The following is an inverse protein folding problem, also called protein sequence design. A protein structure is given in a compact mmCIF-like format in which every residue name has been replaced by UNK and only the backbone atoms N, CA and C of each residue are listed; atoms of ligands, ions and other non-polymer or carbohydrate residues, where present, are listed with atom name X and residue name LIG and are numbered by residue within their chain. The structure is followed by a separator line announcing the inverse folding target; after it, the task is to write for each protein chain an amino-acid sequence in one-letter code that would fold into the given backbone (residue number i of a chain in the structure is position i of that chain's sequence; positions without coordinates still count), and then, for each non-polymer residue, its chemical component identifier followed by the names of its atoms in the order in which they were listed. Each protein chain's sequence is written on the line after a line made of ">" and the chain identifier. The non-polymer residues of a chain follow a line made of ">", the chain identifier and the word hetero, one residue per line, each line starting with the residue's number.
data_IF_105532069395
#
_entry.id   IF_105532069395
#
_cell.length_a   1.000
_cell.length_b   1.000
_cell.length_c   1.000
_cell.angle_alpha   90.00
_cell.angle_beta   90.00
_cell.angle_gamma   90.00
#
_symmetry.space_group_name_H-M   'P 1'
#
loop_
_entity.id
_entity.type
_entity.pdbx_description
1 polymer ?
#
# COMPACT_ATOMS: atom_id res chain seq x y z
N UNK A 1 -33.99 -40.57 82.45
CA UNK A 1 -35.64 -40.72 82.16
C UNK A 1 -35.61 -39.70 81.15
N UNK A 2 -36.75 -39.78 80.42
CA UNK A 2 -37.23 -39.49 79.46
C UNK A 2 -37.58 -37.73 79.20
N UNK A 3 -37.82 -37.07 78.72
CA UNK A 3 -38.36 -37.35 77.13
C UNK A 3 -38.82 -36.31 77.06
N UNK A 4 -38.63 -36.03 75.61
CA UNK A 4 -39.58 -35.09 74.23
C UNK A 4 -39.84 -33.47 74.80
N UNK A 5 -39.47 -32.58 73.78
CA UNK A 5 -40.35 -32.12 72.59
C UNK A 5 -41.29 -31.00 73.03
N UNK A 6 -40.83 -30.28 72.16
CA UNK A 6 -42.01 -28.86 71.68
C UNK A 6 -43.07 -27.69 71.98
N UNK A 7 -42.93 -27.14 70.91
CA UNK A 7 -43.84 -25.44 70.94
C UNK A 7 -44.05 -24.64 72.03
N UNK A 8 -43.93 -23.58 71.57
CA UNK A 8 -44.90 -22.19 71.08
C UNK A 8 -44.34 -20.76 71.44
N UNK A 9 -44.76 -20.21 70.70
CA UNK A 9 -45.19 -18.89 70.61
C UNK A 9 -43.60 -17.80 70.38
N UNK A 10 -43.10 -16.54 69.83
CA UNK A 10 -44.70 -15.59 69.45
C UNK A 10 -43.79 -14.73 68.74
N UNK A 11 -44.67 -14.04 67.95
CA UNK A 11 -44.75 -12.43 66.76
C UNK A 11 -43.71 -11.90 67.42
N UNK A 12 -42.67 -11.25 66.88
CA UNK A 12 -42.22 -9.90 67.03
C UNK A 12 -42.22 -9.06 65.86
N UNK A 13 -42.50 -8.05 65.96
CA UNK A 13 -42.43 -6.79 64.92
C UNK A 13 -41.31 -6.33 64.25
N UNK A 14 -41.21 -5.81 63.56
CA UNK A 14 -40.49 -4.41 62.55
C UNK A 14 -39.27 -4.30 63.02
N UNK A 15 -38.36 -4.50 62.53
CA UNK A 15 -37.18 -2.96 62.21
C UNK A 15 -36.78 -2.65 60.80
N UNK A 16 -37.26 -1.67 59.95
CA UNK A 16 -36.43 -1.38 58.71
C UNK A 16 -34.57 -1.72 58.72
N UNK A 17 -34.16 -2.56 58.43
CA UNK A 17 -32.14 -1.91 57.93
C UNK A 17 -32.39 -1.41 56.36
N UNK A 18 -32.45 -0.76 55.96
CA UNK A 18 -32.01 -0.83 54.42
C UNK A 18 -31.00 -1.56 54.13
N UNK A 19 -30.81 -2.84 52.52
CA UNK A 19 -29.92 -2.87 51.63
C UNK A 19 -30.46 -2.81 50.41
N UNK A 20 -30.21 -1.30 49.67
CA UNK A 20 -30.56 -1.55 48.45
C UNK A 20 -29.15 -2.56 48.04
N UNK A 21 -28.99 -3.16 47.44
CA UNK A 21 -28.25 -4.26 47.03
C UNK A 21 -28.02 -3.21 45.48
N UNK A 22 -27.37 -1.99 45.28
CA UNK A 22 -26.74 -1.50 44.13
C UNK A 22 -26.33 -2.86 43.53
N UNK A 23 -26.61 -3.48 42.49
CA UNK A 23 -25.90 -3.59 41.53
C UNK A 23 -25.14 -2.77 40.54
N UNK A 24 -24.25 -2.38 40.78
CA UNK A 24 -22.94 -2.01 40.46
C UNK A 24 -22.57 -2.76 38.74
N UNK A 25 -23.95 -2.35 37.65
CA UNK A 25 -23.91 -2.36 36.53
C UNK A 25 -22.80 -1.55 36.37
N UNK A 26 -21.39 -1.84 36.28
CA UNK A 26 -20.64 -0.72 35.56
C UNK A 26 -21.05 -1.08 34.31
N UNK A 27 -21.79 -0.22 33.73
CA UNK A 27 -21.54 -0.12 32.09
C UNK A 27 -20.70 0.64 31.67
N UNK A 28 -19.14 -0.27 31.32
CA UNK A 28 -18.25 0.01 30.75
C UNK A 28 -18.91 0.19 29.10
N UNK A 29 -18.62 1.59 29.03
CA UNK A 29 -18.44 2.24 28.00
C UNK A 29 -17.18 2.15 27.66
N UNK A 30 -17.42 1.21 26.96
CA UNK A 30 -16.25 0.84 26.06
C UNK A 30 -15.86 1.64 24.84
N UNK A 31 -15.22 2.41 25.34
CA UNK A 31 -14.57 3.70 24.71
C UNK A 31 -14.30 3.17 23.20
N UNK A 32 -14.57 3.78 22.48
CA UNK A 32 -14.37 2.93 20.71
C UNK A 32 -12.39 3.08 20.69
N UNK A 33 -11.84 1.83 20.45
CA UNK A 33 -10.13 1.75 20.36
C UNK A 33 -10.13 2.97 19.00
N UNK A 34 -9.12 3.70 19.43
CA UNK A 34 -8.57 5.16 18.55
C UNK A 34 -7.75 4.56 17.58
N UNK A 35 -8.27 4.90 16.01
CA UNK A 35 -6.95 4.56 15.10
C UNK A 35 -6.58 5.50 14.38
N UNK A 36 -5.22 5.83 14.35
CA UNK A 36 -5.64 7.24 13.16
C UNK A 36 -4.34 7.17 11.92
N UNK A 37 -4.63 7.59 11.23
CA UNK A 37 -3.34 7.31 9.64
C UNK A 37 -3.37 8.90 9.58
N UNK A 38 -2.29 9.25 9.08
CA UNK A 38 -1.42 9.86 8.38
C UNK A 38 -0.86 10.01 6.64
N UNK A 39 -1.60 10.52 5.96
CA UNK A 39 -1.50 10.92 4.49
C UNK A 39 -0.35 11.98 3.86
N UNK A 40 0.47 11.67 3.11
CA UNK A 40 0.97 12.91 2.68
C UNK A 40 0.22 13.36 1.40
N UNK A 41 -1.08 13.08 0.67
CA UNK A 41 -1.89 13.42 -0.44
C UNK A 41 -3.19 13.33 -0.49
N UNK A 42 -4.15 13.33 -0.41
CA UNK A 42 -5.37 13.65 0.08
C UNK A 42 -6.51 11.99 -0.15
N UNK A 43 -7.09 12.04 -0.06
CA UNK A 43 -8.34 10.58 -0.26
C UNK A 43 -8.90 10.90 -1.53
N UNK A 44 -8.92 11.57 -1.90
CA UNK A 44 -9.26 12.34 -3.54
C UNK A 44 -8.89 12.07 -4.76
N UNK A 45 -7.08 11.46 -4.48
CA UNK A 45 -6.06 11.81 -5.33
C UNK A 45 -6.21 10.53 -6.42
N UNK A 46 -7.31 9.55 -6.45
CA UNK A 46 -7.40 8.79 -6.96
C UNK A 46 -6.38 8.08 -7.29
N UNK A 47 -5.22 7.55 -6.43
CA UNK A 47 -4.41 6.78 -6.64
C UNK A 47 -3.50 6.53 -4.61
N UNK A 48 -2.52 6.80 -4.51
CA UNK A 48 -1.65 6.33 -4.07
C UNK A 48 -2.87 6.52 -1.84
N UNK A 49 -2.81 8.13 -2.25
CA UNK A 49 -3.61 8.36 -0.79
C UNK A 49 -5.52 7.43 -0.59
N UNK A 50 -6.21 7.97 -1.78
CA UNK A 50 -7.25 6.92 -1.79
C UNK A 50 -7.07 5.21 -1.71
N UNK A 51 -5.90 5.23 -1.92
CA UNK A 51 -6.17 3.62 -1.40
C UNK A 51 -5.75 2.72 -0.03
N UNK A 52 -5.29 3.89 0.84
CA UNK A 52 -4.54 3.59 1.77
C UNK A 52 -5.95 4.51 2.88
N UNK A 53 -7.12 5.49 2.30
CA UNK A 53 -7.94 5.93 2.92
C UNK A 53 -9.33 4.68 2.75
N UNK A 54 -9.33 4.05 1.35
CA UNK A 54 -9.74 3.28 1.53
C UNK A 54 -10.04 1.88 2.06
N UNK A 55 -8.77 1.74 2.63
CA UNK A 55 -8.28 0.72 3.01
C UNK A 55 -8.52 1.14 4.90
N UNK A 56 -8.36 2.39 5.36
CA UNK A 56 -8.84 2.97 6.72
C UNK A 56 -10.35 2.21 6.73
N UNK A 57 -11.15 2.96 5.53
CA UNK A 57 -12.80 2.50 5.49
C UNK A 57 -13.29 1.31 5.73
N UNK A 58 -12.30 -0.01 5.24
CA UNK A 58 -12.12 -1.46 5.30
C UNK A 58 -12.28 -2.00 6.94
N UNK A 59 -11.43 -0.82 7.68
CA UNK A 59 -11.52 -0.96 9.35
C UNK A 59 -12.55 -0.93 9.47
N UNK A 60 -13.43 0.49 9.31
CA UNK A 60 -14.23 1.00 9.97
C UNK A 60 -15.54 -0.09 9.84
N UNK A 61 -15.77 -0.79 8.46
CA UNK A 61 -16.84 -1.78 8.07
C UNK A 61 -16.88 -2.72 8.82
N UNK A 62 -15.65 -3.75 9.04
CA UNK A 62 -15.51 -4.69 9.66
C UNK A 62 -15.48 -4.48 10.93
N UNK A 63 -15.12 -3.13 11.83
CA UNK A 63 -14.94 -3.81 13.13
C UNK A 63 -15.71 -2.62 14.07
N UNK A 64 -16.82 -1.86 12.94
CA UNK A 64 -18.07 -0.83 13.41
C UNK A 64 -17.71 -0.30 14.67
N UNK A 65 -18.28 -0.14 15.53
CA UNK A 65 -18.67 0.98 16.99
C UNK A 65 -17.56 0.44 17.99
N UNK A 66 -16.50 -0.57 17.24
CA UNK A 66 -15.28 -1.00 18.47
C UNK A 66 -14.33 -0.36 18.00
N UNK A 67 -14.03 0.27 17.17
CA UNK A 67 -13.00 1.64 16.55
C UNK A 67 -13.30 2.76 16.37
N UNK A 68 -12.49 4.05 16.18
CA UNK A 68 -13.09 4.83 16.00
C UNK A 68 -11.70 5.50 15.20
N UNK A 69 -11.56 5.27 13.62
CA UNK A 69 -10.65 6.15 12.84
C UNK A 69 -10.95 7.68 12.66
N UNK A 70 -9.86 8.03 12.62
CA UNK A 70 -9.54 9.47 12.33
C UNK A 70 -7.96 9.40 11.39
N UNK A 71 -8.16 10.37 10.28
CA UNK A 71 -6.76 11.16 9.47
C UNK A 71 -6.27 12.05 9.38
N UNK A 72 -4.88 12.14 8.94
CA UNK A 72 -4.69 14.03 8.65
C UNK A 72 -4.40 13.61 7.48
N UNK A 73 -4.82 14.63 6.20
CA UNK A 73 -4.24 14.78 5.06
C UNK A 73 -3.29 15.81 4.50
N UNK A 74 -2.83 15.53 3.51
CA UNK A 74 -1.75 17.07 3.17
C UNK A 74 -0.07 17.10 4.08
N UNK A 75 -0.28 15.70 4.60
CA UNK A 75 0.96 16.65 5.80
C UNK A 75 2.24 15.94 4.88
N UNK A 76 3.22 17.49 4.76
CA UNK A 76 4.40 17.24 3.95
C UNK A 76 5.05 16.29 4.88
N UNK A 77 6.42 15.75 4.13
CA UNK A 77 7.17 14.75 4.98
C UNK A 77 8.44 15.44 5.66
N UNK A 78 9.03 15.58 6.54
CA UNK A 78 10.06 16.08 7.00
C UNK A 78 9.42 16.35 8.85
N UNK A 79 10.17 16.96 9.80
CA UNK A 79 9.91 17.10 10.91
C UNK A 79 8.87 17.15 11.47
N UNK A 80 7.93 18.29 10.63
CA UNK A 80 6.54 18.70 11.00
C UNK A 80 5.84 17.61 11.38
N UNK A 81 5.96 16.08 10.60
CA UNK A 81 4.88 14.95 10.97
C UNK A 81 5.19 14.56 12.32
N UNK A 82 6.63 15.37 13.38
CA UNK A 82 6.18 14.84 15.01
C UNK A 82 5.16 15.68 15.54
N UNK A 83 4.78 16.72 15.50
CA UNK A 83 3.59 17.69 15.54
C UNK A 83 2.25 16.88 15.36
N UNK A 84 2.15 16.50 14.28
CA UNK A 84 0.68 15.90 13.74
C UNK A 84 0.41 14.48 14.91
N UNK A 85 1.58 13.64 14.53
CA UNK A 85 1.86 12.91 15.56
C UNK A 85 1.39 12.93 17.09
N UNK A 86 2.00 13.88 17.38
CA UNK A 86 1.97 14.25 19.02
C UNK A 86 0.16 14.66 19.30
N UNK A 87 0.08 15.69 18.52
CA UNK A 87 -1.68 15.69 18.47
C UNK A 87 -2.95 14.46 18.29
N UNK A 88 -1.92 13.99 17.09
CA UNK A 88 -3.38 12.24 17.14
C UNK A 88 -2.93 11.41 18.82
N UNK A 89 -1.54 11.65 19.28
CA UNK A 89 -1.51 10.85 20.75
C UNK A 89 -2.26 11.29 21.74
N UNK A 90 -2.53 12.62 21.92
CA UNK A 90 -2.92 13.32 22.58
C UNK A 90 -4.61 13.55 22.67
N UNK A 91 -5.26 13.44 21.45
CA UNK A 91 -6.17 12.95 20.76
C UNK A 91 -6.93 11.06 21.40
N UNK A 92 -5.40 10.60 22.17
CA UNK A 92 -5.56 9.24 22.32
C UNK A 92 -5.84 8.09 21.29
N UNK A 93 -5.42 8.63 20.27
CA UNK A 93 -5.36 7.67 19.40
C UNK A 93 -3.99 5.91 19.86
N UNK A 94 -4.23 5.03 19.83
CA UNK A 94 -3.51 3.96 20.14
C UNK A 94 -2.76 3.15 19.15
N UNK A 95 -3.17 3.18 18.09
CA UNK A 95 -2.19 3.00 16.66
C UNK A 95 -2.35 4.12 15.43
N UNK A 96 -1.23 4.51 15.08
CA UNK A 96 -1.35 5.46 14.40
C UNK A 96 0.00 4.29 12.99
N UNK A 97 -1.15 5.08 11.86
CA UNK A 97 -0.20 4.84 10.57
C UNK A 97 0.17 6.04 9.80
N UNK A 98 1.58 5.95 9.34
CA UNK A 98 1.96 6.65 8.55
C UNK A 98 2.04 5.98 7.24
N UNK A 99 1.50 6.66 6.24
CA UNK A 99 1.52 6.01 4.87
C UNK A 99 2.49 6.78 3.48
N UNK A 100 4.03 7.01 3.85
CA UNK A 100 4.73 8.00 3.12
C UNK A 100 6.14 7.84 3.46
N UNK A 101 7.23 7.11 3.06
CA UNK A 101 8.30 6.85 3.15
C UNK A 101 9.15 8.32 4.08
N UNK A 102 8.72 9.24 3.42
CA UNK A 102 9.57 10.27 4.08
C UNK A 102 9.03 10.53 5.99
N UNK A 103 7.98 9.81 6.10
CA UNK A 103 7.59 9.93 7.56
C UNK A 103 7.95 9.23 8.50
N UNK A 104 9.31 8.15 8.32
CA UNK A 104 9.65 7.18 8.87
C UNK A 104 10.48 7.86 9.87
N UNK A 105 11.60 8.86 9.67
CA UNK A 105 12.04 9.65 10.66
C UNK A 105 11.47 9.97 11.63
N UNK A 106 10.06 10.86 11.83
CA UNK A 106 9.25 11.45 13.06
C UNK A 106 8.71 10.42 13.37
N UNK A 107 8.38 9.59 12.81
CA UNK A 107 7.60 8.14 13.30
C UNK A 107 8.69 7.18 14.11
N UNK A 108 9.65 7.46 13.97
CA UNK A 108 10.53 6.45 14.52
C UNK A 108 11.19 7.68 15.89
N UNK A 109 11.11 8.64 16.21
CA UNK A 109 11.14 9.45 16.86
C UNK A 109 9.87 9.90 17.80
N UNK A 110 9.09 9.83 17.66
CA UNK A 110 7.48 9.38 18.23
C UNK A 110 7.24 7.90 18.90
N UNK A 111 7.81 7.44 18.18
CA UNK A 111 7.44 5.80 18.98
C UNK A 111 8.70 5.68 20.03
N UNK A 112 9.68 6.56 19.97
CA UNK A 112 10.50 6.61 21.34
C UNK A 112 9.62 7.14 22.19
N UNK A 113 9.09 8.27 22.04
CA UNK A 113 8.53 9.00 23.03
C UNK A 113 7.40 8.27 23.58
N UNK A 114 6.49 7.81 22.69
CA UNK A 114 4.99 7.04 23.19
C UNK A 114 5.27 5.54 23.24
N UNK A 115 5.43 5.10 24.13
CA UNK A 115 5.36 3.74 24.03
C UNK A 115 4.37 2.85 24.16
N UNK A 116 3.35 3.59 24.99
CA UNK A 116 1.79 3.00 24.96
C UNK A 116 1.58 2.81 23.66
N UNK A 117 1.79 3.90 23.12
CA UNK A 117 1.17 3.95 21.23
C UNK A 117 1.81 2.59 20.17
N UNK A 118 1.13 2.14 19.12
CA UNK A 118 1.84 1.61 18.43
C UNK A 118 1.83 2.47 17.27
N UNK A 119 2.84 2.14 16.32
CA UNK A 119 3.36 3.06 14.90
C UNK A 119 3.03 2.31 14.01
N UNK A 120 2.96 2.40 12.79
CA UNK A 120 2.65 1.15 11.75
C UNK A 120 3.24 2.30 10.22
N UNK A 121 4.79 2.16 10.01
CA UNK A 121 5.42 2.97 8.81
C UNK A 121 5.17 2.07 7.67
N UNK A 122 4.67 3.26 6.63
CA UNK A 122 4.26 2.40 5.20
C UNK A 122 5.70 2.81 4.58
N UNK A 123 6.69 1.54 3.68
CA UNK A 123 7.06 1.84 2.58
C UNK A 123 9.09 2.49 3.30
N UNK A 124 8.93 1.66 4.59
CA UNK A 124 10.41 2.35 5.14
C UNK A 124 11.40 1.25 5.70
N UNK A 125 11.92 1.19 6.80
CA UNK A 125 13.06 0.17 6.44
C UNK A 125 13.28 0.22 8.30
N UNK A 126 12.68 1.32 9.51
CA UNK A 126 13.22 1.70 10.36
C UNK A 126 11.59 0.83 11.03
N UNK A 127 12.45 -0.10 12.66
CA UNK A 127 11.88 -0.68 13.46
C UNK A 127 12.07 -0.47 14.60
N UNK A 128 11.39 -0.40 15.80
CA UNK A 128 11.14 -0.14 17.24
C UNK A 128 10.27 -1.15 17.91
N UNK A 129 10.23 -1.62 19.33
CA UNK A 129 9.79 -1.89 19.79
C UNK A 129 7.75 -1.80 19.58
N UNK A 130 7.80 -0.86 19.52
CA UNK A 130 5.92 -0.34 19.00
C UNK A 130 6.01 0.20 17.79
N UNK A 131 6.97 0.27 16.72
CA UNK A 131 7.29 0.31 15.63
C UNK A 131 6.92 -0.30 14.62
N UNK A 132 6.48 -1.11 13.67
CA UNK A 132 6.49 -1.39 12.99
C UNK A 132 6.68 -0.75 11.46
N UNK A 133 6.91 -1.97 10.29
CA UNK A 133 7.16 -1.39 9.13
C UNK A 133 6.18 -2.13 8.06
N UNK A 134 5.40 -1.24 7.01
CA UNK A 134 4.94 -2.56 5.87
C UNK A 134 5.04 -1.59 4.79
N UNK A 135 5.26 -3.17 3.46
CA UNK A 135 5.25 -2.66 2.33
C UNK A 135 3.99 -3.95 1.71
N UNK A 136 4.30 -3.42 -0.17
CA UNK A 136 4.11 -4.58 -0.42
C UNK A 136 4.86 -4.69 -1.51
N UNK A 137 5.07 -6.15 -2.43
CA UNK A 137 5.70 -6.05 -3.52
C UNK A 137 4.80 -5.99 -4.96
N UNK A 138 5.07 -4.72 -5.09
CA UNK A 138 4.38 -3.86 -6.28
C UNK A 138 4.73 -4.27 -7.91
N UNK A 139 5.95 -4.54 -7.52
CA UNK A 139 7.43 -5.50 -8.49
C UNK A 139 6.06 -6.70 -9.03
N UNK A 140 5.26 -7.39 -8.35
CA UNK A 140 4.68 -8.34 -9.09
C UNK A 140 3.35 -7.89 -10.13
N UNK A 141 3.12 -6.68 -9.45
CA UNK A 141 1.71 -6.05 -10.63
C UNK A 141 2.41 -5.40 -11.41
N UNK A 142 3.46 -5.02 -11.19
CA UNK A 142 4.44 -4.24 -12.17
C UNK A 142 4.95 -5.07 -13.29
N UNK A 143 5.01 -6.05 -12.88
CA UNK A 143 5.73 -7.18 -14.17
C UNK A 143 4.32 -7.30 -14.81
N UNK A 144 3.14 -7.50 -14.46
CA UNK A 144 2.27 -7.62 -15.13
C UNK A 144 1.26 -7.01 -15.91
N UNK A 145 1.55 -5.17 -15.24
CA UNK A 145 1.02 -4.18 -16.31
C UNK A 145 2.05 -3.79 -17.42
N UNK A 146 3.69 -3.76 -16.89
CA UNK A 146 4.34 -3.92 -18.09
C UNK A 146 4.11 -5.14 -18.95
N UNK A 147 3.48 -6.14 -18.66
CA UNK A 147 2.90 -7.64 -19.53
C UNK A 147 1.76 -6.76 -21.02
N UNK A 148 0.91 -5.83 -19.95
CA UNK A 148 0.01 -5.38 -20.81
C UNK A 148 0.13 -4.10 -21.12
N UNK A 149 1.20 -3.47 -21.08
CA UNK A 149 2.22 -2.29 -21.85
C UNK A 149 2.42 -2.75 -23.16
N UNK A 150 3.51 -3.54 -23.14
CA UNK A 150 4.13 -4.81 -24.01
C UNK A 150 3.15 -5.03 -25.21
N UNK A 151 2.11 -5.44 -24.78
CA UNK A 151 1.11 -6.64 -25.53
C UNK A 151 0.35 -5.32 -25.99
N UNK A 152 0.02 -4.13 -25.72
CA UNK A 152 -0.73 -2.83 -26.34
C UNK A 152 0.23 -1.99 -27.44
N UNK A 153 1.65 -2.15 -27.09
CA UNK A 153 2.37 -1.17 -28.14
C UNK A 153 2.61 -2.04 -29.38
N UNK A 154 2.92 -1.21 -30.21
CA UNK A 154 2.99 -1.71 -32.02
C UNK A 154 4.11 -1.24 -31.37
N UNK A 155 4.81 -0.12 -31.39
CA UNK A 155 6.50 -0.33 -31.45
C UNK A 155 6.90 -0.29 -30.87
N UNK A 156 7.05 -1.13 -29.57
CA UNK A 156 7.82 -1.14 -28.32
C UNK A 156 8.45 0.02 -27.78
N UNK A 157 7.60 1.07 -27.69
CA UNK A 157 8.27 2.21 -27.37
C UNK A 157 7.27 2.55 -26.19
N UNK A 158 7.39 2.26 -24.78
CA UNK A 158 6.97 2.40 -23.66
C UNK A 158 6.88 3.76 -23.12
N UNK A 159 6.35 4.71 -22.34
CA UNK A 159 6.85 5.57 -21.64
C UNK A 159 6.37 5.69 -19.93
N UNK A 160 7.62 5.30 -19.05
CA UNK A 160 7.02 5.64 -17.66
C UNK A 160 6.90 7.22 -17.02
N UNK A 161 6.57 7.44 -16.53
CA UNK A 161 6.02 8.38 -15.51
C UNK A 161 6.98 8.15 -14.18
N UNK A 162 8.00 8.79 -13.27
CA UNK A 162 8.41 8.26 -12.40
C UNK A 162 8.78 9.35 -11.15
N UNK A 163 8.50 8.91 -9.95
CA UNK A 163 9.04 10.40 -8.96
C UNK A 163 10.24 10.20 -8.45
N UNK A 164 10.84 9.32 -7.75
CA UNK A 164 12.23 9.84 -7.42
C UNK A 164 13.27 8.45 -8.04
N UNK A 165 14.22 8.60 -7.94
CA UNK A 165 15.34 7.38 -8.00
C UNK A 165 15.74 7.12 -6.79
N UNK A 166 14.75 6.28 -6.44
CA UNK A 166 14.71 5.36 -5.15
C UNK A 166 14.86 4.09 -5.13
N UNK A 167 15.33 3.18 -4.54
CA UNK A 167 14.96 1.53 -4.87
C UNK A 167 13.55 1.08 -5.24
N UNK A 168 12.49 1.72 -4.35
CA UNK A 168 10.99 1.37 -4.85
C UNK A 168 10.76 1.89 -6.25
N UNK A 169 11.28 2.98 -7.04
CA UNK A 169 10.62 3.16 -7.91
C UNK A 169 11.69 2.51 -9.31
N UNK A 170 13.07 2.18 -8.79
CA UNK A 170 14.12 1.46 -9.70
C UNK A 170 13.52 -0.05 -9.74
N UNK A 171 13.22 -0.45 -9.16
CA UNK A 171 12.16 -1.91 -9.10
C UNK A 171 11.15 -2.07 -9.49
N UNK A 172 10.56 -1.11 -9.36
CA UNK A 172 8.82 -1.05 -10.63
C UNK A 172 9.17 -0.93 -11.29
N UNK A 173 10.00 0.02 -12.11
CA UNK A 173 10.48 0.06 -13.25
C UNK A 173 10.49 -0.97 -14.78
N UNK A 174 12.01 -1.59 -13.40
CA UNK A 174 12.66 -2.66 -14.02
C UNK A 174 11.28 -4.34 -14.08
N UNK A 175 10.75 -3.95 -13.02
CA UNK A 175 9.79 -5.26 -13.19
C UNK A 175 8.63 -4.87 -14.60
N UNK A 176 7.98 -3.42 -14.72
CA UNK A 176 7.25 -3.31 -15.78
C UNK A 176 8.00 -2.98 -17.16
N UNK A 177 9.34 -3.01 -17.15
CA UNK A 177 10.56 -3.39 -18.71
C UNK A 177 10.71 -4.94 -18.78
N UNK A 178 10.54 -6.01 -18.26
CA UNK A 178 11.00 -7.41 -18.06
C UNK A 178 9.34 -7.86 -18.32
N UNK A 179 8.69 -7.67 -17.46
CA UNK A 179 6.61 -7.63 -17.88
C UNK A 179 6.49 -7.09 -19.44
N UNK A 180 6.53 -6.17 -19.76
CA UNK A 180 6.82 -5.69 -21.33
C UNK A 180 7.62 -6.41 -22.10
N UNK A 181 8.72 -6.67 -22.32
CA UNK A 181 10.14 -7.28 -22.80
C UNK A 181 9.13 -8.77 -23.31
N UNK A 182 8.39 -9.38 -22.74
CA UNK A 182 8.01 -10.80 -22.41
C UNK A 182 6.22 -11.05 -23.27
N UNK A 183 5.69 -10.11 -23.04
CA UNK A 183 4.72 -9.64 -24.62
C UNK A 183 5.13 -9.24 -25.72
N UNK A 184 6.31 -8.03 -25.45
CA UNK A 184 6.86 -7.61 -26.81
C UNK A 184 8.30 -7.59 -26.79
N UNK A 185 8.72 -8.44 -27.22
CA UNK A 185 10.50 -8.94 -27.59
C UNK A 185 11.11 -7.53 -27.59
N UNK A 186 11.72 -6.95 -26.78
CA UNK A 186 12.60 -5.44 -27.87
C UNK A 186 12.15 -4.13 -27.21
N UNK A 187 10.63 -4.55 -26.15
CA UNK A 187 10.03 -3.54 -26.25
C UNK A 187 11.05 -2.66 -25.52
N UNK A 188 11.28 -1.24 -25.30
CA UNK A 188 11.97 -0.32 -24.45
C UNK A 188 11.01 0.51 -23.06
N UNK A 189 11.30 0.89 -21.82
CA UNK A 189 10.51 1.61 -21.09
C UNK A 189 11.39 3.19 -20.65
N UNK A 190 10.94 4.14 -21.64
CA UNK A 190 11.77 5.77 -21.47
C UNK A 190 11.12 6.45 -20.35
N UNK A 191 12.20 6.46 -19.16
CA UNK A 191 11.81 7.06 -17.87
C UNK A 191 11.51 8.88 -17.83
N UNK A 192 10.84 9.20 -17.50
CA UNK A 192 11.28 11.20 -16.83
C UNK A 192 10.35 10.58 -15.37
N UNK A 193 11.79 11.25 -14.44
CA UNK A 193 11.38 11.73 -12.87
C UNK A 193 11.21 13.04 -13.16
N UNK A 194 9.74 13.21 -11.84
CA UNK A 194 9.04 14.37 -11.95
C UNK A 194 9.46 15.11 -10.23
N UNK A 195 10.62 14.23 -9.53
CA UNK A 195 10.82 14.56 -8.12
C UNK A 195 10.25 14.82 -7.53
N UNK A 196 8.64 14.14 -7.35
CA UNK A 196 7.52 14.25 -6.65
C UNK A 196 6.71 12.81 -6.48
N UNK A 197 6.48 12.72 -5.41
CA UNK A 197 4.66 11.64 -5.38
C UNK A 197 3.54 12.34 -6.35
N UNK A 198 3.27 13.21 -5.90
CA UNK A 198 2.23 13.65 -6.33
C UNK A 198 2.60 15.51 -6.40
N UNK A 199 2.30 16.19 -7.83
CA UNK A 199 1.84 16.93 -8.33
C UNK A 199 1.04 16.78 -9.69
N UNK A 200 -0.16 16.55 -9.93
CA UNK A 200 -0.82 16.44 -11.19
C UNK A 200 -0.17 17.13 -12.24
N UNK A 201 0.49 18.79 -11.82
CA UNK A 201 0.99 19.61 -12.79
C UNK A 201 2.10 18.89 -13.46
N UNK A 202 2.86 18.78 -12.63
CA UNK A 202 3.99 18.22 -13.21
C UNK A 202 4.21 16.78 -14.10
N UNK A 203 3.39 15.93 -13.35
CA UNK A 203 2.84 14.91 -13.89
C UNK A 203 2.64 14.45 -15.03
N UNK A 204 1.14 15.34 -15.17
CA UNK A 204 1.30 15.50 -16.56
C UNK A 204 1.89 16.37 -17.81
N UNK A 205 2.94 17.01 -17.38
CA UNK A 205 3.82 17.76 -18.12
C UNK A 205 4.81 16.48 -18.20
N UNK A 206 5.50 15.82 -17.78
CA UNK A 206 6.58 14.28 -17.64
C UNK A 206 5.09 13.63 -18.60
N UNK A 207 4.49 13.00 -18.79
CA UNK A 207 3.42 12.48 -19.81
C UNK A 207 3.11 13.41 -20.92
N UNK A 208 2.94 14.26 -21.05
CA UNK A 208 3.55 14.76 -22.23
C UNK A 208 4.60 14.86 -22.96
N UNK A 209 5.80 15.23 -21.91
CA UNK A 209 7.04 15.23 -22.75
C UNK A 209 7.38 13.51 -23.42
N UNK A 210 7.04 12.42 -22.83
CA UNK A 210 6.84 11.12 -23.15
C UNK A 210 6.45 10.73 -24.30
N UNK A 211 4.82 11.17 -24.46
CA UNK A 211 4.00 11.10 -25.52
C UNK A 211 4.49 12.02 -26.76
N UNK A 212 5.05 12.79 -26.39
CA UNK A 212 5.33 13.98 -27.57
C UNK A 212 7.04 13.30 -28.34
N UNK A 213 7.56 12.46 -26.92
CA UNK A 213 8.75 11.34 -28.00
C UNK A 213 8.65 10.12 -28.90
N UNK A 214 6.96 9.79 -28.55
CA UNK A 214 6.60 9.27 -29.48
C UNK A 214 6.06 7.80 -28.87
N UNK A 215 6.02 7.74 -27.39
CA UNK A 215 5.78 6.30 -27.03
C UNK A 215 4.63 6.17 -27.27
N UNK A 216 3.92 4.75 -27.42
CA UNK A 216 3.08 4.63 -27.58
C UNK A 216 1.97 3.37 -26.51
N UNK A 217 2.64 3.49 -25.44
CA UNK A 217 2.11 2.89 -24.48
C UNK A 217 3.06 3.90 -23.34
N UNK A 218 1.57 4.00 -22.24
CA UNK A 218 2.32 4.50 -20.94
C UNK A 218 1.82 4.27 -19.69
N UNK A 219 3.23 3.93 -18.62
CA UNK A 219 2.68 3.62 -17.35
C UNK A 219 3.33 4.69 -16.46
N UNK A 220 2.73 4.69 -15.27
CA UNK A 220 3.24 5.60 -14.10
C UNK A 220 3.54 4.89 -12.56
N UNK A 221 4.69 5.34 -11.79
CA UNK A 221 4.51 5.08 -10.68
C UNK A 221 3.85 6.43 -9.36
N UNK A 222 3.23 6.96 -10.08
CA UNK A 222 3.21 8.46 -9.65
C UNK A 222 1.23 8.36 -8.58
N UNK A 223 1.56 9.27 -7.92
CA UNK A 223 -0.20 9.30 -6.95
C UNK A 223 -1.04 10.04 -7.64
N UNK A 224 -1.27 10.05 -8.20
CA UNK A 224 -2.18 10.89 -9.59
C UNK A 224 -2.80 10.65 -10.66
N UNK A 225 -3.94 10.05 -10.89
CA UNK A 225 -4.01 9.30 -12.99
C UNK A 225 -3.89 10.54 -13.73
N UNK A 226 -2.68 11.33 -13.57
CA UNK A 226 -2.64 12.95 -14.58
C UNK A 226 -2.13 12.38 -15.74
N UNK A 227 -1.15 11.20 -15.91
CA UNK A 227 -0.42 10.34 -16.66
C UNK A 227 -1.91 9.61 -17.48
N UNK A 228 -2.30 9.54 -17.44
CA UNK A 228 -3.87 8.57 -17.86
C UNK A 228 -4.75 9.72 -18.42
N UNK A 229 -4.53 10.89 -18.08
CA UNK A 229 -5.26 12.46 -18.91
C UNK A 229 -4.88 12.41 -19.93
N UNK A 230 -3.27 12.40 -19.47
CA UNK A 230 -2.49 13.36 -20.70
C UNK A 230 -2.28 12.01 -22.04
N UNK A 231 -2.46 10.87 -21.92
CA UNK A 231 -2.41 9.55 -22.76
C UNK A 231 -3.46 10.16 -23.80
N UNK A 232 -5.22 10.11 -22.52
CA UNK A 232 -6.07 10.24 -23.46
C UNK A 232 -6.60 11.12 -24.44
N UNK A 233 -5.72 12.36 -24.12
CA UNK A 233 -5.71 13.43 -25.20
C UNK A 233 -5.06 13.09 -26.54
N UNK A 234 -4.28 11.83 -26.81
CA UNK A 234 -3.81 11.60 -27.75
C UNK A 234 -4.37 10.40 -28.13
N UNK A 235 -4.46 9.41 -27.39
CA UNK A 235 -5.18 8.04 -27.83
C UNK A 235 -4.32 7.21 -27.39
N UNK A 236 -3.03 7.25 -26.46
CA UNK A 236 -2.15 6.04 -26.35
C UNK A 236 -2.84 5.21 -24.62
N UNK A 237 -2.20 4.22 -25.20
CA UNK A 237 -3.22 3.50 -23.98
C UNK A 237 -2.14 3.17 -22.50
N UNK A 238 -2.69 3.05 -21.49
CA UNK A 238 -2.19 3.77 -20.71
C UNK A 238 -2.28 2.38 -19.24
N UNK A 239 -1.48 2.10 -18.29
CA UNK A 239 -1.84 1.42 -16.69
C UNK A 239 -1.87 2.52 -15.92
N UNK A 240 -2.71 2.05 -15.27
CA UNK A 240 -2.66 2.88 -13.71
C UNK A 240 -1.70 2.07 -12.73
N UNK A 241 -1.91 2.81 -11.38
CA UNK A 241 -0.79 2.98 -10.22
C UNK A 241 -1.64 3.22 -9.05
N UNK A 242 -1.07 2.47 -7.71
CA UNK A 242 -1.79 2.44 -6.60
C UNK A 242 -3.56 2.33 -6.59
N UNK A 243 -4.15 2.36 -7.47
CA UNK A 243 -5.78 2.07 -7.10
C UNK A 243 -6.56 1.51 -8.56
N UNK A 244 -7.86 0.96 -8.57
CA UNK A 244 -8.30 1.07 -9.56
C UNK A 244 -8.71 2.51 -10.33
N UNK A 245 -8.17 3.29 -11.44
CA UNK A 245 -7.91 4.40 -12.01
C UNK A 245 -8.81 4.15 -13.46
N UNK A 246 -9.55 2.73 -13.93
CA UNK A 246 -10.08 2.32 -15.02
C UNK A 246 -11.29 4.09 -15.72
N UNK A 247 -12.00 4.50 -14.36
CA UNK A 247 -12.68 5.55 -14.93
C UNK A 247 -12.29 6.34 -15.13
N UNK A 248 -10.84 7.11 -15.42
CA UNK A 248 -10.22 8.37 -15.63
C UNK A 248 -10.21 8.87 -17.69
N UNK A 249 -9.44 7.34 -17.64
CA UNK A 249 -9.91 7.30 -18.97
C UNK A 249 -10.40 6.05 -20.08
N UNK A 250 -11.44 5.70 -19.48
CA UNK A 250 -11.91 3.95 -19.84
C UNK A 250 -11.50 2.73 -21.35
N UNK A 251 -11.53 3.95 -22.18
CA UNK A 251 -11.41 3.77 -23.58
C UNK A 251 -9.83 3.65 -23.94
N UNK A 252 -8.73 4.18 -23.21
CA UNK A 252 -7.62 3.78 -23.40
C UNK A 252 -6.94 2.25 -22.36
N UNK A 253 -7.83 2.72 -21.35
CA UNK A 253 -7.18 1.78 -19.86
C UNK A 253 -6.87 0.17 -20.41
N UNK A 254 -5.67 0.02 -19.83
CA UNK A 254 -5.09 -1.84 -19.84
C UNK A 254 -5.59 -2.50 -18.59
N UNK A 255 -4.93 -1.59 -17.04
CA UNK A 255 -5.14 -2.36 -16.23
C UNK A 255 -4.32 -1.56 -15.54
N UNK A 256 -3.72 -1.76 -14.09
CA UNK A 256 -3.35 -0.95 -13.31
C UNK A 256 -2.56 -1.64 -11.86
N UNK A 257 -1.57 -1.34 -11.11
CA UNK A 257 -1.14 -2.04 -10.28
C UNK A 257 -2.26 -1.85 -8.82
N UNK A 258 -2.51 -2.59 -8.42
CA UNK A 258 -3.41 -1.89 -6.78
C UNK A 258 -2.64 -2.14 -6.02
N UNK A 259 -3.34 -1.70 -4.74
CA UNK A 259 -2.84 -1.95 -3.25
C UNK A 259 -4.15 -2.66 -2.46
N UNK A 260 -4.25 -3.53 -1.60
CA UNK A 260 -4.72 -3.80 -0.62
C UNK A 260 -4.67 -3.20 0.92
N UNK A 261 -4.81 -2.83 1.06
CA UNK A 261 -3.96 -2.48 2.78
C UNK A 261 -5.15 -2.88 3.71
N UNK A 262 -6.46 -2.99 3.51
CA UNK A 262 -8.16 -3.11 4.33
C UNK A 262 -7.71 -4.58 4.79
N UNK A 263 -7.39 -5.35 4.50
CA UNK A 263 -6.79 -6.46 5.27
C UNK A 263 -5.59 -6.52 6.49
N UNK A 264 -4.43 -6.06 5.54
CA UNK A 264 -3.25 -5.75 6.46
C UNK A 264 -3.46 -4.74 7.99
N UNK A 265 -4.49 -3.52 8.12
CA UNK A 265 -4.91 -2.87 8.87
C UNK A 265 -6.09 -3.51 9.57
N UNK A 266 -6.79 -4.26 9.24
CA UNK A 266 -8.00 -4.79 10.07
C UNK A 266 -6.92 -5.46 11.16
N UNK A 267 -6.11 -6.47 10.48
CA UNK A 267 -5.45 -7.29 11.50
C UNK A 267 -4.73 -6.83 12.16
N UNK A 268 -3.73 -5.69 12.18
CA UNK A 268 -3.02 -4.59 13.01
C UNK A 268 -3.84 -4.02 13.94
N UNK A 269 -5.21 -3.21 13.62
CA UNK A 269 -6.17 -3.09 15.03
C UNK A 269 -6.35 -4.02 15.56
N UNK A 270 -6.52 -5.59 15.51
CA UNK A 270 -7.34 -6.17 16.19
C UNK A 270 -6.04 -6.16 16.78
N UNK A 271 -4.75 -6.86 16.50
CA UNK A 271 -3.77 -7.25 17.24
C UNK A 271 -3.45 -5.94 18.32
N UNK A 272 -3.74 -4.88 17.66
CA UNK A 272 -3.39 -3.86 18.59
C UNK A 272 -4.80 -3.72 20.10
N UNK A 273 -5.87 -3.77 19.49
CA UNK A 273 -6.96 -3.49 20.63
C UNK A 273 -6.97 -4.85 21.83
N UNK A 274 -6.25 -6.47 20.87
CA UNK A 274 -6.47 -7.41 22.02
C UNK A 274 -5.16 -7.78 22.79
N UNK A 275 -4.28 -6.91 22.31
CA UNK A 275 -2.56 -7.14 23.11
C UNK A 275 -1.63 -8.00 22.29
N UNK A 276 -2.08 -8.25 21.55
CA UNK A 276 -1.30 -9.59 20.30
C UNK A 276 -0.23 -8.43 19.53
N UNK A 277 -0.08 -7.29 19.19
CA UNK A 277 0.36 -6.65 18.43
C UNK A 277 1.47 -6.82 18.71
N UNK A 278 2.54 -7.07 17.21
CA UNK A 278 4.11 -7.16 17.56
C UNK A 278 4.87 -6.34 16.20
N UNK A 279 6.15 -5.87 16.42
CA UNK A 279 6.61 -4.86 15.95
C UNK A 279 7.33 -6.33 14.77
N UNK A 280 7.54 -5.72 13.73
CA UNK A 280 8.26 -6.47 12.39
C UNK A 280 8.28 -5.66 11.02
N UNK A 281 8.78 -5.98 10.08
CA UNK A 281 8.25 -5.54 8.71
C UNK A 281 7.95 -6.93 8.00
N UNK A 282 6.65 -6.16 7.27
CA UNK A 282 5.97 -7.25 6.26
C UNK A 282 6.23 -6.85 4.91
N UNK A 283 6.40 -7.52 4.27
CA UNK A 283 6.23 -7.35 3.08
C UNK A 283 5.12 -8.11 1.93
N UNK A 284 3.94 -8.24 1.76
CA UNK A 284 3.53 -8.41 1.28
C UNK A 284 3.12 -8.47 -0.32
N UNK A 285 2.72 -9.73 -0.75
CA UNK A 285 2.79 -10.32 -2.46
C UNK A 285 1.32 -10.41 -2.69
N UNK A 286 1.52 -10.34 -4.62
CA UNK A 286 0.30 -11.00 -5.09
C UNK A 286 -0.20 -12.08 -4.12
N UNK A 287 0.42 -13.16 -4.00
CA UNK A 287 0.55 -14.52 -3.39
C UNK A 287 -0.31 -14.09 -1.74
N UNK A 288 -0.49 -13.56 -1.03
CA UNK A 288 -1.33 -12.90 0.15
C UNK A 288 -2.44 -11.85 0.24
N UNK A 289 -2.27 -12.00 -1.23
CA UNK A 289 -3.42 -10.61 -1.56
C UNK A 289 -3.09 -9.25 -1.24
N UNK A 290 -1.57 -8.81 -1.07
CA UNK A 290 -1.42 -7.12 -0.59
C UNK A 290 -1.45 -7.01 -1.96
N UNK A 291 -1.09 -7.32 -3.09
CA UNK A 291 -0.82 -6.32 -4.24
C UNK A 291 -1.67 -7.48 -4.80
N UNK A 292 -2.49 -6.53 -6.85
CA UNK A 292 -3.10 -7.37 -7.39
C UNK A 292 -3.07 -6.05 -8.93
N UNK A 293 -3.41 -6.43 -10.22
CA UNK A 293 -4.03 -5.75 -10.97
C UNK A 293 -5.07 -5.44 -11.02
N UNK A 294 -5.76 -4.19 -11.39
CA UNK A 294 -6.69 -3.40 -11.56
C UNK A 294 -7.50 -4.35 -12.85
N UNK A 295 -8.80 -4.63 -12.79
CA UNK A 295 -9.67 -4.76 -13.80
C UNK A 295 -9.06 -4.71 -15.45
N UNK A 296 -9.12 -5.72 -16.65
CA UNK A 296 -8.86 -5.58 -17.84
C UNK A 296 -9.40 -4.50 -18.41
N UNK A 297 -8.94 -3.26 -18.80
CA UNK A 297 -9.76 -2.59 -19.64
C UNK A 297 -10.08 -3.17 -21.22
N UNK A 298 -11.50 -2.21 -21.71
CA UNK A 298 -11.51 -3.21 -23.24
C UNK A 298 -10.56 -3.47 -23.90
N UNK A 299 -9.78 -2.63 -24.14
CA UNK A 299 -8.49 -2.82 -25.15
C UNK A 299 -7.83 -3.67 -25.08
N UNK A 300 -7.64 -4.70 -24.25
CA UNK A 300 -6.73 -5.99 -23.88
C UNK A 300 -6.92 -6.75 -24.49
N UNK A 301 -6.76 -7.53 -25.48
CA UNK A 301 -7.27 -8.74 -26.08
C UNK A 301 -7.11 -9.93 -25.11
N UNK A 302 -8.05 -10.63 -25.48
CA UNK A 302 -8.18 -11.72 -24.56
C UNK A 302 -6.83 -12.67 -24.77
N UNK A 303 -5.98 -12.79 -25.93
CA UNK A 303 -4.85 -13.53 -25.89
C UNK A 303 -3.79 -13.12 -24.90
N UNK A 304 -3.66 -11.69 -24.11
CA UNK A 304 -2.88 -11.04 -23.69
C UNK A 304 -3.41 -10.89 -21.88
N UNK A 305 -5.00 -11.11 -22.30
CA UNK A 305 -5.66 -11.26 -20.80
C UNK A 305 -5.02 -12.89 -20.07
N UNK A 306 -5.18 -13.88 -20.99
CA UNK A 306 -4.55 -15.45 -20.53
C UNK A 306 -3.39 -15.32 -20.41
N UNK A 307 -2.32 -14.55 -21.26
CA UNK A 307 -0.90 -14.79 -20.72
C UNK A 307 -0.50 -14.22 -19.18
N UNK A 308 -1.40 -12.52 -19.12
CA UNK A 308 -1.14 -12.04 -17.98
C UNK A 308 -1.43 -13.07 -16.44
N UNK A 309 -2.76 -13.05 -17.04
CA UNK A 309 -3.66 -14.05 -16.41
C UNK A 309 -2.73 -15.61 -15.09
N UNK A 310 -2.28 -15.91 -16.80
CA UNK A 310 -1.33 -17.42 -16.28
C UNK A 310 -0.12 -17.05 -15.26
N UNK A 311 0.98 -15.44 -15.95
CA UNK A 311 1.55 -15.28 -14.93
C UNK A 311 1.36 -14.89 -13.87
N UNK A 312 0.02 -14.51 -13.72
CA UNK A 312 -0.25 -13.90 -12.35
C UNK A 312 -0.31 -15.36 -11.06
N UNK A 313 -0.93 -16.08 -11.98
CA UNK A 313 -0.91 -17.54 -10.65
C UNK A 313 0.31 -18.24 -10.59
N UNK A 314 1.01 -18.20 -11.73
CA UNK A 314 2.63 -18.46 -11.40
C UNK A 314 2.99 -17.76 -10.32
N UNK A 315 3.24 -16.15 -10.46
CA UNK A 315 3.73 -15.21 -8.95
C UNK A 315 3.01 -15.73 -7.82
N UNK A 316 1.47 -16.11 -7.84
CA UNK A 316 0.59 -16.46 -6.74
C UNK A 316 1.26 -17.32 -5.91
N UNK A 317 1.72 -18.58 -6.86
CA UNK A 317 1.97 -20.11 -6.66
C UNK A 317 3.42 -20.11 -6.24
N UNK A 318 4.61 -18.96 -6.43
CA UNK A 318 5.82 -18.75 -6.25
C UNK A 318 6.65 -19.74 -7.58
N UNK A 319 5.87 -20.48 -8.53
CA UNK A 319 6.54 -21.21 -10.12
C UNK A 319 7.22 -19.80 -10.71
N UNK A 320 6.79 -19.00 -10.58
CA UNK A 320 7.38 -17.49 -11.44
C UNK A 320 7.75 -16.90 -10.12
N UNK A 321 9.27 -16.23 -10.67
CA UNK A 321 9.77 -14.95 -9.60
C UNK A 321 9.77 -13.98 -10.60
N UNK A 322 9.54 -12.63 -11.32
CA UNK A 322 9.75 -11.67 -12.16
C UNK A 322 11.99 -11.31 -11.96
N UNK A 323 12.34 -10.95 -11.03
CA UNK A 323 13.75 -10.99 -10.49
C UNK A 323 14.35 -12.29 -10.65
N UNK A 324 14.09 -13.18 -11.13
CA UNK A 324 15.19 -14.70 -11.55
C UNK A 324 15.78 -14.47 -12.72
N UNK A 325 17.17 -14.35 -12.77
CA UNK A 325 18.14 -13.94 -13.75
C UNK A 325 17.94 -14.83 -15.10
N UNK A 326 18.03 -14.79 -16.27
CA UNK A 326 19.72 -13.95 -16.42
C UNK A 326 19.04 -12.18 -16.32
N UNK A 327 19.44 -11.46 -15.63
CA UNK A 327 19.24 -10.45 -15.70
C UNK A 327 20.69 -9.68 -16.12
N UNK A 328 20.27 -8.35 -16.69
CA UNK A 328 21.38 -7.55 -17.22
C UNK A 328 21.08 -6.14 -16.92
N UNK A 329 21.98 -5.60 -16.67
CA UNK A 329 21.66 -3.73 -16.58
C UNK A 329 21.85 -3.24 -18.42
N UNK A 330 21.49 -1.89 -18.53
CA UNK A 330 21.40 -1.08 -19.60
C UNK A 330 22.79 -1.43 -19.96
N UNK A 331 23.99 -1.50 -19.75
CA UNK A 331 25.42 -1.81 -20.56
C UNK A 331 25.80 -2.93 -21.09
N UNK A 332 24.68 -4.58 -20.68
CA UNK A 332 24.70 -5.19 -20.69
C UNK A 332 24.98 -6.33 -19.91
N UNK A 333 25.98 -5.49 -18.84
CA UNK A 333 26.32 -6.49 -17.76
C UNK A 333 25.93 -7.34 -17.45
N UNK A 334 26.25 -8.88 -16.86
CA UNK A 334 24.99 -9.37 -15.80
C UNK A 334 25.21 -9.28 -14.32
N UNK A 335 23.93 -8.79 -14.16
CA UNK A 335 24.06 -8.46 -12.78
C UNK A 335 23.35 -9.46 -11.99
N UNK A 336 22.28 -10.72 -12.88
CA UNK A 336 22.08 -11.80 -11.04
C UNK A 336 22.32 -12.86 -13.06
N UNK A 337 22.63 -14.05 -12.34
CA UNK A 337 23.05 -14.92 -13.04
C UNK A 337 21.87 -16.08 -13.49
N UNK A 338 21.70 -16.59 -14.56
CA UNK A 338 20.94 -17.59 -15.11
C UNK A 338 19.80 -18.41 -13.81
N UNK A 339 18.72 -18.62 -13.73
CA UNK A 339 18.32 -19.37 -12.39
C UNK A 339 18.38 -18.99 -11.26
N UNK A 340 19.07 -17.86 -10.68
CA UNK A 340 18.99 -16.94 -9.44
C UNK A 340 18.12 -16.24 -9.26
N UNK A 341 17.23 -16.25 -8.13
CA UNK A 341 16.70 -15.20 -7.62
C UNK A 341 17.13 -14.25 -6.93
N UNK A 342 16.76 -13.20 -7.39
CA UNK A 342 17.06 -11.83 -6.21
C UNK A 342 16.84 -12.32 -4.83
N UNK A 343 17.17 -11.86 -3.88
CA UNK A 343 17.32 -11.52 -2.39
C UNK A 343 16.02 -10.53 -2.52
N UNK A 344 15.50 -10.29 -0.73
CA UNK A 344 14.48 -8.89 -0.68
C UNK A 344 15.64 -8.12 -0.46
N UNK A 345 16.60 -7.88 0.51
CA UNK A 345 18.40 -6.81 0.27
C UNK A 345 18.49 -6.76 -1.27
N UNK A 346 18.66 -7.23 -2.18
CA UNK A 346 19.11 -6.91 -3.30
C UNK A 346 17.76 -5.86 -3.68
N UNK A 347 16.81 -6.49 -4.08
CA UNK A 347 15.69 -5.93 -4.30
C UNK A 347 15.48 -4.21 -3.38
N UNK A 348 15.08 -4.54 -2.27
CA UNK A 348 15.46 -3.29 -1.65
C UNK A 348 16.36 -2.75 -1.90
N UNK A 349 17.93 -2.16 -2.56
CA UNK A 349 18.84 -2.00 -2.54
C UNK A 349 19.24 -1.75 -4.34
N UNK A 350 18.21 -1.46 -4.95
CA UNK A 350 18.61 -1.84 -6.37
C UNK A 350 18.57 -0.14 -6.62
N UNK A 351 19.75 0.05 -7.46
CA UNK A 351 20.38 1.05 -8.14
C UNK A 351 20.51 1.22 -9.44
N UNK A 352 19.88 -0.24 -10.09
CA UNK A 352 20.28 -0.17 -11.84
C UNK A 352 18.89 -0.28 -12.45
N UNK A 353 19.23 0.36 -13.70
CA UNK A 353 18.29 -0.13 -14.74
C UNK A 353 18.57 -1.62 -15.73
N UNK A 354 17.35 -2.57 -15.49
CA UNK A 354 17.82 -3.48 -16.36
C UNK A 354 17.93 -3.42 -18.06
N UNK A 355 18.40 -3.97 -19.18
CA UNK A 355 18.62 -3.62 -20.47
C UNK A 355 16.96 -3.58 -20.65
N UNK A 356 16.98 -2.30 -21.60
CA UNK A 356 15.77 -1.98 -22.47
C UNK A 356 15.01 -0.92 -21.66
N UNK A 357 15.51 -0.43 -20.42
CA UNK A 357 15.05 1.05 -19.66
C UNK A 357 15.95 1.99 -20.47
N UNK A 358 15.67 3.18 -20.87
CA UNK A 358 15.86 4.20 -21.12
C UNK A 358 15.91 5.47 -20.05
N UNK A 359 17.04 6.05 -19.84
CA UNK A 359 17.09 6.67 -18.57
C UNK A 359 17.95 6.33 -18.05
N UNK A 360 18.06 7.23 -16.83
CA UNK A 360 19.26 7.07 -15.51
C UNK A 360 18.58 6.67 -14.40
N UNK A 361 18.86 5.69 -13.85
CA UNK A 361 18.70 5.21 -12.12
C UNK A 361 19.22 6.24 -11.31
N UNK A 362 19.76 7.07 -11.40
CA UNK A 362 20.31 8.16 -10.63
C UNK A 362 19.48 9.38 -10.60
N UNK A 363 18.40 9.31 -11.16
CA UNK A 363 17.67 10.80 -11.41
C UNK A 363 18.33 11.15 -12.90
N UNK A 364 17.69 12.61 -13.29
CA UNK A 364 18.07 13.47 -14.30
C UNK A 364 18.58 14.83 -14.02
#
# INVERSE_FOLDING_TARGET
>A
MKKSVRLAATMLAAAALGACGTTNSTTSTNQPFKAAWIYVGTAGDHGWTQAHDDGRKVVEQQLGTAVKTTFKENVPEGPQVEQVVEGLVRDGNKIIFATSFGFQDAMANEAAKHPDVKFEQATGFKTANNLAEYFGAAEDADYLTGMALGAASSKGKIGFVAPFPIPEVIREINAVALGAQTTHPGATVQVVWTNTWFDPTKEKQAAQSLLSRGVDAIGQGQDSPATGEAAKAVGVKWSGYDSDQSNVAPDIWLTGTVYHWGPYYVKRVKAAMDGSWKTGSYYGSIGDGMIDIAPFGQSVTQAARDQINAKKEALKSGTFYEFTGPLKDQSGAVKIAAGTKMTLEQILSMDWFVQGVIGSPKGG
#
